data_IF_526515098465
#
_entry.id   IF_526515098465
#
_cell.length_a   1.000
_cell.length_b   1.000
_cell.length_c   1.000
_cell.angle_alpha   90.00
_cell.angle_beta   90.00
_cell.angle_gamma   90.00
#
_symmetry.space_group_name_H-M   'P 1'
#
loop_
_entity.id
_entity.type
_entity.pdbx_description
1 polymer ?
#
# COMPACT_ATOMS: atom_id res chain seq x y z
N UNK A 1 36.55 -14.07 18.27
CA UNK A 1 35.35 -14.98 18.32
C UNK A 1 34.34 -14.09 19.68
N UNK A 2 35.49 -14.13 20.80
CA UNK A 2 34.77 -13.30 22.32
C UNK A 2 34.18 -11.96 21.76
N UNK A 3 35.04 -10.78 21.43
CA UNK A 3 34.20 -9.85 20.77
C UNK A 3 33.21 -9.58 20.05
N UNK A 4 33.20 -10.69 18.70
CA UNK A 4 31.20 -10.50 18.21
C UNK A 4 30.45 -10.71 19.01
N UNK A 5 30.70 -12.02 19.84
CA UNK A 5 29.43 -12.70 21.25
C UNK A 5 28.99 -11.56 21.75
N UNK A 6 29.77 -10.53 22.29
CA UNK A 6 30.17 -9.16 22.90
C UNK A 6 29.18 -8.32 22.42
N UNK A 7 29.66 -8.02 21.11
CA UNK A 7 28.81 -6.75 20.67
C UNK A 7 27.26 -7.86 20.08
N UNK A 8 27.07 -8.97 19.99
CA UNK A 8 25.87 -9.26 19.22
C UNK A 8 24.84 -9.36 20.44
N UNK A 9 25.74 -9.32 22.10
CA UNK A 9 24.64 -9.20 22.83
C UNK A 9 24.54 -7.69 23.65
N UNK A 10 25.19 -6.68 23.30
CA UNK A 10 24.99 -5.93 22.90
C UNK A 10 23.90 -5.02 22.42
N UNK A 11 23.85 -5.81 21.08
CA UNK A 11 22.77 -5.16 20.22
C UNK A 11 21.47 -6.15 20.78
N UNK A 12 21.19 -7.13 21.24
CA UNK A 12 19.92 -7.77 21.33
C UNK A 12 19.45 -7.57 22.89
N UNK A 13 20.20 -6.87 23.90
CA UNK A 13 20.06 -5.64 24.65
C UNK A 13 19.15 -4.56 24.34
N UNK A 14 19.80 -4.01 23.18
CA UNK A 14 19.58 -2.47 22.84
C UNK A 14 18.31 -2.64 22.25
N UNK A 15 18.13 -3.50 21.14
CA UNK A 15 16.74 -4.54 20.84
C UNK A 15 15.70 -4.35 21.94
N UNK A 16 15.72 -5.26 23.02
CA UNK A 16 15.08 -5.53 24.19
C UNK A 16 14.90 -3.96 24.63
N UNK A 17 16.13 -3.41 25.11
CA UNK A 17 15.06 -2.02 25.68
C UNK A 17 13.92 -0.97 24.61
N UNK A 18 14.44 -1.16 23.23
CA UNK A 18 13.45 -0.40 22.21
C UNK A 18 12.27 -1.17 21.87
N UNK A 19 12.34 -2.16 22.15
CA UNK A 19 10.79 -3.04 21.92
C UNK A 19 10.36 -2.59 23.51
N UNK A 20 10.85 -2.86 24.77
CA UNK A 20 10.05 -2.15 25.61
C UNK A 20 9.24 -0.46 25.36
N UNK A 21 10.24 0.17 25.52
CA UNK A 21 10.12 1.62 24.44
C UNK A 21 9.04 1.64 23.92
N UNK A 22 8.72 1.08 22.73
CA UNK A 22 7.52 1.31 21.63
C UNK A 22 6.37 0.50 22.21
N UNK A 23 6.60 -0.65 23.13
CA UNK A 23 5.35 -0.77 23.52
C UNK A 23 4.84 0.21 24.96
N UNK A 24 5.61 0.43 25.39
CA UNK A 24 5.22 1.29 27.18
C UNK A 24 4.41 2.76 26.41
N UNK A 25 4.88 3.11 25.08
CA UNK A 25 4.47 4.03 24.38
C UNK A 25 2.74 3.81 23.62
N UNK A 26 2.75 2.38 23.59
CA UNK A 26 1.40 1.96 22.86
C UNK A 26 1.04 1.89 21.25
N UNK A 27 2.82 2.04 20.68
CA UNK A 27 3.47 2.03 19.19
C UNK A 27 3.42 1.19 18.81
N UNK A 28 3.18 -0.35 19.44
CA UNK A 28 2.87 -1.66 18.73
C UNK A 28 0.81 -1.62 18.65
N UNK A 29 0.39 -0.75 18.96
CA UNK A 29 -1.60 -1.16 19.01
C UNK A 29 -1.69 -0.87 17.46
N UNK A 30 -2.09 -2.05 16.66
CA UNK A 30 -2.40 -2.51 15.29
C UNK A 30 -3.61 -2.61 15.51
N UNK A 31 -4.85 -2.01 15.01
CA UNK A 31 -6.22 -2.64 15.20
C UNK A 31 -6.46 -4.05 14.09
N UNK A 32 -5.00 -3.88 13.35
CA UNK A 32 -5.87 -5.13 12.10
C UNK A 32 -5.25 -6.32 12.96
N UNK A 33 -3.95 -6.28 13.50
CA UNK A 33 -3.22 -7.18 14.50
C UNK A 33 -4.49 -7.41 15.30
N UNK A 34 -4.83 -6.51 16.06
CA UNK A 34 -5.81 -7.29 17.18
C UNK A 34 -7.35 -7.28 16.86
N UNK A 35 -7.54 -7.45 15.43
CA UNK A 35 -8.76 -7.88 14.75
C UNK A 35 -8.65 -9.60 14.12
N UNK A 36 -7.26 -10.17 14.25
CA UNK A 36 -6.89 -10.84 13.60
C UNK A 36 -6.72 -10.69 11.83
N UNK A 37 -6.95 -9.58 11.29
CA UNK A 37 -6.80 -9.46 9.76
C UNK A 37 -6.07 -8.90 9.69
N UNK A 38 -4.34 -8.67 9.53
CA UNK A 38 -3.07 -8.24 9.63
C UNK A 38 -2.72 -8.81 8.18
N UNK A 39 -2.90 -10.23 7.87
CA UNK A 39 -2.81 -10.30 6.28
C UNK A 39 -4.21 -10.63 5.62
N UNK A 40 -5.03 -10.09 5.57
CA UNK A 40 -6.20 -9.97 5.14
C UNK A 40 -5.82 -8.70 3.66
N UNK A 41 -4.60 -8.96 2.55
CA UNK A 41 -4.13 -8.10 1.81
C UNK A 41 -5.57 -7.52 1.20
N UNK A 42 -6.60 -8.64 0.09
CA UNK A 42 -7.37 -8.29 -0.13
C UNK A 42 -8.75 -7.52 -0.03
N UNK A 43 -9.02 -8.38 1.46
CA UNK A 43 -9.96 -7.28 1.47
C UNK A 43 -10.21 -6.55 2.74
N UNK A 44 -9.39 -5.93 3.26
CA UNK A 44 -9.03 -5.17 4.04
C UNK A 44 -8.05 -3.70 3.31
N UNK A 45 -6.70 -4.24 2.93
CA UNK A 45 -5.55 -3.74 2.87
C UNK A 45 -5.77 -3.02 1.63
N UNK A 46 -5.78 -3.66 0.27
CA UNK A 46 -6.23 -3.07 -0.80
C UNK A 46 -7.82 -2.41 -0.86
N UNK A 47 -8.67 -2.86 0.11
CA UNK A 47 -10.50 -1.96 0.10
C UNK A 47 -10.02 -0.64 0.40
N UNK A 48 -9.19 -1.04 1.67
CA UNK A 48 -9.05 0.42 2.44
C UNK A 48 -8.54 1.16 1.76
N UNK A 49 -7.04 1.16 1.23
CA UNK A 49 -6.47 2.38 0.48
C UNK A 49 -7.20 2.31 -1.22
N UNK A 50 -7.90 1.40 -1.63
CA UNK A 50 -9.06 2.01 -2.78
C UNK A 50 -9.63 2.74 -2.27
N UNK A 51 -10.49 2.88 -1.09
CA UNK A 51 -11.22 3.67 -0.39
C UNK A 51 -10.54 4.86 0.36
N UNK A 52 -9.62 5.40 0.29
CA UNK A 52 -8.69 6.68 0.64
C UNK A 52 -7.92 7.25 -1.03
N UNK A 53 -7.78 6.34 -1.94
CA UNK A 53 -7.75 7.17 -3.31
C UNK A 53 -9.06 7.25 -4.26
N UNK A 54 -10.01 6.84 -3.53
CA UNK A 54 -11.00 7.28 -4.49
C UNK A 54 -11.60 8.75 -4.33
N UNK A 55 -11.36 9.04 -5.47
CA UNK A 55 -12.24 10.59 -4.76
C UNK A 55 -13.92 10.91 -4.56
N UNK A 56 -14.62 9.67 -4.82
CA UNK A 56 -15.57 9.20 -4.51
C UNK A 56 -15.92 8.54 -2.85
N UNK A 57 -15.24 8.83 -2.56
CA UNK A 57 -14.66 7.72 -1.03
C UNK A 57 -15.14 8.40 -0.14
N UNK A 58 -15.91 7.29 1.05
CA UNK A 58 -16.98 8.21 1.86
C UNK A 58 -16.19 8.65 3.27
N UNK A 59 -14.85 8.77 3.11
CA UNK A 59 -14.38 9.66 3.86
C UNK A 59 -14.74 11.37 3.22
N UNK A 60 -15.25 11.66 2.33
CA UNK A 60 -15.77 12.91 1.83
C UNK A 60 -14.79 14.00 1.59
N UNK A 61 -13.10 13.39 1.59
CA UNK A 61 -12.07 14.37 1.25
C UNK A 61 -11.62 14.84 -0.56
N UNK A 62 -12.69 14.28 -1.13
CA UNK A 62 -12.22 14.39 -2.62
C UNK A 62 -10.68 14.09 -2.96
N UNK A 63 -10.02 14.39 -4.15
CA UNK A 63 -8.96 14.09 -4.50
C UNK A 63 -7.55 13.89 -3.67
N UNK A 64 -7.98 14.75 -1.93
CA UNK A 64 -7.01 15.08 -1.16
C UNK A 64 -6.11 13.82 -1.01
N UNK A 65 -6.35 12.63 -0.84
CA UNK A 65 -5.60 11.69 -0.99
C UNK A 65 -4.90 11.25 -1.81
N UNK A 66 -5.64 11.09 -3.20
CA UNK A 66 -5.35 10.75 -4.16
C UNK A 66 -4.05 11.57 -4.75
N UNK A 67 -3.88 13.77 -4.53
CA UNK A 67 -3.13 13.71 -4.61
C UNK A 67 -1.68 13.66 -3.74
N UNK A 68 -2.29 13.08 -2.28
CA UNK A 68 -1.20 13.23 -1.00
C UNK A 68 -0.28 12.14 -1.52
N UNK A 69 -1.10 11.09 -2.26
CA UNK A 69 -0.38 9.54 -3.21
C UNK A 69 0.72 10.35 -4.11
N UNK A 70 0.16 10.98 -4.92
CA UNK A 70 0.90 11.11 -6.10
C UNK A 70 2.09 11.78 -5.55
N UNK A 71 2.05 13.02 -4.60
CA UNK A 71 3.18 13.28 -4.58
C UNK A 71 4.22 12.93 -4.13
N UNK A 72 3.63 12.50 -2.54
CA UNK A 72 4.61 11.61 -1.70
C UNK A 72 5.01 10.41 -1.45
N UNK A 73 4.17 9.61 -1.89
CA UNK A 73 4.66 8.04 -2.47
C UNK A 73 5.60 7.34 -3.54
N UNK A 74 5.09 8.41 -4.83
CA UNK A 74 5.48 7.71 -5.96
C UNK A 74 6.27 8.97 -6.17
N UNK A 75 7.72 7.89 -6.43
CA UNK A 75 8.97 8.43 -6.95
C UNK A 75 9.25 8.58 -8.38
N UNK A 76 8.46 8.00 -8.92
CA UNK A 76 8.81 8.19 -10.80
C UNK A 76 8.63 9.23 -11.26
N UNK A 77 9.31 9.92 -11.21
CA UNK A 77 8.84 11.34 -12.21
C UNK A 77 8.73 11.25 -13.31
N UNK A 78 7.97 9.95 -14.05
CA UNK A 78 7.33 9.88 -15.18
C UNK A 78 6.35 10.21 -14.67
N UNK A 79 5.66 9.28 -13.93
CA UNK A 79 4.23 8.96 -13.24
C UNK A 79 3.54 11.07 -12.68
N UNK A 80 4.98 10.97 -11.64
CA UNK A 80 4.32 12.55 -11.41
C UNK A 80 4.46 13.69 -12.77
N UNK A 81 4.99 13.19 -13.70
CA UNK A 81 4.71 14.24 -14.82
C UNK A 81 3.76 13.89 -16.00
N UNK A 82 2.86 12.40 -15.45
CA UNK A 82 1.92 12.10 -16.04
C UNK A 82 0.71 12.89 -16.04
N UNK A 83 0.72 13.62 -14.46
CA UNK A 83 -0.50 13.81 -13.22
C UNK A 83 0.02 15.28 -13.19
N UNK A 84 1.08 16.24 -13.59
CA UNK A 84 1.38 17.44 -13.16
C UNK A 84 0.50 18.39 -13.43
N UNK A 85 -0.88 18.21 -12.75
CA UNK A 85 -1.79 19.20 -12.34
C UNK A 85 -2.93 19.60 -13.58
N UNK A 86 -2.37 19.07 -15.08
CA UNK A 86 -3.14 18.78 -16.14
C UNK A 86 -4.38 18.01 -16.09
N UNK A 87 -4.26 17.11 -15.14
CA UNK A 87 -5.33 16.20 -14.59
C UNK A 87 -6.34 16.33 -13.86
N UNK A 88 -7.49 16.49 -13.83
CA UNK A 88 -8.37 16.21 -12.85
C UNK A 88 -8.40 15.05 -12.09
N UNK A 89 -7.88 15.19 -11.12
CA UNK A 89 -8.08 13.62 -9.97
C UNK A 89 -9.30 13.67 -9.61
N UNK A 90 -10.56 14.55 -9.67
CA UNK A 90 -11.89 14.24 -9.14
C UNK A 90 -12.49 13.51 -10.08
N UNK A 91 -12.11 12.79 -11.13
CA UNK A 91 -12.77 12.02 -12.26
C UNK A 91 -11.86 10.54 -12.43
N UNK A 92 -10.98 10.53 -11.25
CA UNK A 92 -10.14 9.08 -11.45
C UNK A 92 -11.13 8.01 -10.70
N UNK A 93 -11.19 6.97 -11.56
CA UNK A 93 -11.93 5.80 -10.97
C UNK A 93 -10.94 5.16 -10.59
N UNK A 94 -11.00 4.42 -9.45
CA UNK A 94 -10.66 3.24 -8.69
C UNK A 94 -11.20 2.02 -8.73
N UNK A 95 -11.01 1.40 -9.02
CA UNK A 95 -11.07 -0.58 -9.29
C UNK A 95 -10.24 -0.98 -8.65
N UNK A 96 -10.92 -2.15 -7.76
CA UNK A 96 -10.03 -3.27 -7.20
C UNK A 96 -10.22 -4.52 -7.40
N UNK A 97 -9.80 -5.25 -7.61
CA UNK A 97 -9.70 -6.97 -8.46
C UNK A 97 -9.89 -6.46 -9.69
N UNK A 98 -9.34 -5.57 -10.48
CA UNK A 98 -9.56 -5.40 -11.59
C UNK A 98 -8.80 -6.62 -12.72
N UNK A 99 -9.91 -7.37 -13.44
CA UNK A 99 -9.25 -8.78 -13.73
C UNK A 99 -9.08 -8.09 -15.62
N UNK A 100 -7.61 -8.68 -16.58
CA UNK A 100 -7.12 -8.31 -17.58
C UNK A 100 -7.17 -9.31 -17.94
N UNK A 101 -7.81 -9.72 -19.21
CA UNK A 101 -8.14 -10.51 -20.36
C UNK A 101 -9.06 -11.94 -19.55
N UNK A 102 -9.35 -12.58 -20.62
CA UNK A 102 -9.82 -14.20 -20.05
C UNK A 102 -8.72 -14.54 -19.39
N UNK A 103 -9.20 -15.36 -17.72
CA UNK A 103 -8.12 -16.28 -16.89
C UNK A 103 -8.18 -17.77 -17.76
N UNK A 104 -7.40 -18.18 -19.00
CA UNK A 104 -7.30 -19.68 -19.25
C UNK A 104 -7.48 -20.48 -17.85
N UNK A 105 -7.77 -21.86 -18.53
CA UNK A 105 -7.12 -22.74 -17.09
C UNK A 105 -5.69 -22.83 -17.12
N UNK A 106 -4.90 -22.53 -17.84
CA UNK A 106 -3.60 -23.05 -17.34
C UNK A 106 -3.05 -21.71 -17.01
N UNK A 107 -3.80 -20.13 -16.80
CA UNK A 107 -3.31 -19.20 -16.03
C UNK A 107 -2.13 -18.73 -16.85
N UNK A 108 -2.02 -18.74 -18.08
CA UNK A 108 -1.01 -18.56 -19.10
C UNK A 108 -1.34 -16.89 -19.76
N UNK A 109 -2.74 -16.46 -19.45
CA UNK A 109 -3.15 -15.42 -20.44
C UNK A 109 -4.05 -14.42 -19.26
N UNK A 110 -4.12 -13.55 -19.16
CA UNK A 110 -4.70 -12.54 -18.28
C UNK A 110 -4.62 -12.69 -16.89
N UNK A 111 -4.43 -11.97 -15.62
CA UNK A 111 -4.20 -12.10 -14.77
C UNK A 111 -5.45 -10.17 -13.94
N UNK A 112 -4.86 -10.64 -12.53
CA UNK A 112 -5.72 -9.90 -11.64
C UNK A 112 -4.68 -8.57 -11.03
N UNK A 113 -5.77 -7.26 -10.94
CA UNK A 113 -4.79 -6.11 -10.34
C UNK A 113 -5.43 -6.49 -9.34
N UNK A 114 -4.74 -5.88 -8.01
CA UNK A 114 -5.44 -5.39 -6.53
C UNK A 114 -5.96 -4.01 -6.76
N UNK A 115 -4.73 -3.00 -7.29
CA UNK A 115 -5.84 -1.52 -7.09
C UNK A 115 -5.45 -1.21 -8.77
N UNK A 116 -6.49 -0.58 -9.35
CA UNK A 116 -6.30 0.67 -10.89
C UNK A 116 -6.92 1.82 -10.64
N UNK A 117 -6.11 2.33 -10.93
CA UNK A 117 -6.69 3.96 -11.05
C UNK A 117 -6.44 4.71 -12.14
N UNK A 118 -7.81 4.48 -13.08
CA UNK A 118 -7.89 5.37 -14.11
C UNK A 118 -7.76 6.84 -14.24
N UNK A 119 -7.32 7.40 -14.80
CA UNK A 119 -7.41 8.97 -14.68
C UNK A 119 -8.40 9.31 -16.20
N UNK A 120 -9.25 10.24 -16.38
CA UNK A 120 -10.03 10.97 -17.47
C UNK A 120 -8.71 11.12 -18.14
N UNK A 121 -7.79 11.13 -18.77
CA UNK A 121 -6.94 11.19 -19.67
C UNK A 121 -6.76 9.84 -20.46
N UNK A 122 -7.07 8.32 -19.94
CA UNK A 122 -6.85 7.79 -20.03
C UNK A 122 -5.69 7.08 -19.83
N UNK A 123 -4.66 7.38 -19.36
CA UNK A 123 -3.62 7.10 -18.42
C UNK A 123 -4.07 6.43 -17.14
N UNK A 124 -3.17 5.45 -16.01
CA UNK A 124 -3.94 4.53 -15.51
C UNK A 124 -2.16 4.51 -14.20
N UNK A 125 -2.43 3.74 -13.49
CA UNK A 125 -1.74 3.84 -11.79
C UNK A 125 -2.16 2.26 -11.40
N UNK A 126 -0.99 1.27 -11.75
CA UNK A 126 -1.45 0.01 -11.04
C UNK A 126 -0.69 -0.57 -9.86
N UNK A 127 -1.66 -0.58 -8.62
CA UNK A 127 -0.97 -0.57 -7.36
C UNK A 127 -1.03 -2.43 -6.86
N UNK A 128 -0.17 -2.88 -7.13
CA UNK A 128 -0.11 -4.54 -6.33
C UNK A 128 0.57 -4.24 -4.91
N UNK A 129 -0.31 -4.40 -4.18
CA UNK A 129 -0.54 -4.71 -2.85
C UNK A 129 0.05 -6.42 -2.10
N UNK A 130 1.49 -6.70 -1.50
CA UNK A 130 1.63 -7.77 -1.26
C UNK A 130 2.21 -7.42 0.37
N UNK A 131 1.68 -8.01 1.42
CA UNK A 131 2.11 -7.82 2.33
C UNK A 131 3.26 -8.95 2.93
N UNK A 132 3.17 -10.26 2.37
CA UNK A 132 3.78 -11.20 2.39
C UNK A 132 4.27 -12.02 0.98
N UNK A 133 5.33 -11.16 0.25
CA UNK A 133 5.78 -11.97 -0.73
C UNK A 133 6.99 -12.82 -0.18
N UNK A 134 6.81 -14.04 -0.33
CA UNK A 134 7.83 -14.78 0.01
C UNK A 134 8.97 -14.77 -1.24
N UNK A 135 10.42 -14.85 -0.39
CA UNK A 135 11.18 -14.74 -1.94
C UNK A 135 11.28 -15.86 -2.55
#
# INVERSE_FOLDING_TARGET
MEVLLKEIGELKQKQAFKRIEIKSRGEDFNVFTVLGLWSEEVRLHSAMLAELLSPEGSHGCSDAFLEAFIKDVITEEVIKAMVDGTIDLKHTIVTTEYTVGGINEDATKGGRIDILLEFPNRTGIIIENKIYAGD
#
